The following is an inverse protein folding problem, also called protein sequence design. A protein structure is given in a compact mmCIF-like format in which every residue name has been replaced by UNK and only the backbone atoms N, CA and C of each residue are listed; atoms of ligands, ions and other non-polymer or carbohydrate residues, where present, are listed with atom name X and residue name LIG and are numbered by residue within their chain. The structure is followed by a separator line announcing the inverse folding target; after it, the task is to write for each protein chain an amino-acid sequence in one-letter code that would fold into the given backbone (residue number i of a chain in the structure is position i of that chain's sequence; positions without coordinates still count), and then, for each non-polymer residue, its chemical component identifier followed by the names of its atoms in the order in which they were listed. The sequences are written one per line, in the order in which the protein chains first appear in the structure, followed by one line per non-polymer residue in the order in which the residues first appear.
data_IF_291833137724
#
_entry.id   IF_291833137724
#
_cell.length_a   1.000
_cell.length_b   1.000
_cell.length_c   1.000
_cell.angle_alpha   90.00
_cell.angle_beta   90.00
_cell.angle_gamma   90.00
#
_symmetry.space_group_name_H-M   'P 1'
#
loop_
_entity.id
_entity.type
_entity.pdbx_description
1 polymer ?
#
# COMPACT_ATOMS: atom_id res chain seq x y z
N UNK A 1 -6.99 5.93 22.01
CA UNK A 1 -6.04 5.83 22.38
C UNK A 1 -6.58 5.03 23.78
N UNK A 2 -5.33 3.76 24.06
CA UNK A 2 -5.71 3.12 25.88
C UNK A 2 -4.63 2.75 26.09
N UNK A 3 -3.96 3.49 27.09
CA UNK A 3 -2.14 3.42 27.82
C UNK A 3 -2.68 1.97 28.96
N UNK A 4 -1.65 1.40 28.90
CA UNK A 4 -1.23 0.52 30.77
C UNK A 4 0.29 0.80 30.79
N UNK A 5 0.11 0.46 31.87
CA UNK A 5 1.30 0.50 32.95
C UNK A 5 3.17 0.93 32.34
N UNK A 6 3.12 0.19 31.24
CA UNK A 6 4.19 0.47 30.44
C UNK A 6 4.05 1.46 29.26
N UNK A 7 4.86 2.46 29.09
CA UNK A 7 4.52 3.38 27.99
C UNK A 7 4.58 2.61 26.26
N UNK A 8 3.47 1.70 26.39
CA UNK A 8 3.76 0.81 24.89
C UNK A 8 2.06 0.71 24.56
N UNK A 9 1.80 0.85 23.35
CA UNK A 9 0.66 0.59 22.89
C UNK A 9 0.26 -0.51 22.52
N UNK A 10 -1.24 -1.33 22.68
CA UNK A 10 -1.65 -2.48 22.09
C UNK A 10 -2.02 -2.53 21.24
N UNK A 11 -2.05 -1.26 20.27
CA UNK A 11 -2.27 -1.38 18.88
C UNK A 11 -1.74 -0.23 18.38
N UNK A 12 -0.88 -0.13 17.21
CA UNK A 12 -0.62 1.02 16.49
C UNK A 12 -0.77 0.53 14.98
N UNK A 13 -1.82 1.74 14.90
CA UNK A 13 -2.26 2.16 13.67
C UNK A 13 -2.44 3.73 13.21
N UNK A 14 -1.41 3.74 12.24
CA UNK A 14 -1.65 5.42 11.65
C UNK A 14 -0.82 5.06 10.62
N UNK A 15 -1.43 6.31 9.65
CA UNK A 15 -0.69 5.94 8.08
C UNK A 15 0.89 6.99 8.86
N UNK A 16 1.96 5.81 8.92
CA UNK A 16 3.01 6.07 9.16
C UNK A 16 3.78 5.07 7.97
N UNK A 17 5.05 5.62 7.49
CA UNK A 17 5.97 4.81 6.78
C UNK A 17 7.01 3.86 7.63
N UNK A 18 6.57 2.46 7.53
CA UNK A 18 7.62 1.36 8.48
C UNK A 18 9.06 2.05 9.02
N UNK A 19 8.97 1.65 9.95
CA UNK A 19 10.87 2.28 10.79
C UNK A 19 11.24 0.97 11.92
N UNK A 20 12.12 0.57 11.44
CA UNK A 20 12.59 -0.40 12.74
C UNK A 20 12.67 0.77 14.03
N UNK A 21 12.17 1.83 13.96
CA UNK A 21 12.00 2.34 15.57
C UNK A 21 10.98 2.04 15.88
N UNK A 22 9.95 1.29 15.07
CA UNK A 22 8.37 1.07 15.40
C UNK A 22 8.27 0.07 16.81
N UNK A 23 9.46 -0.79 17.14
CA UNK A 23 9.73 -2.00 17.95
C UNK A 23 9.72 -1.67 19.57
N UNK A 24 10.44 0.08 19.28
CA UNK A 24 10.69 1.00 20.43
C UNK A 24 9.53 1.30 21.55
N UNK A 25 8.56 1.10 20.86
CA UNK A 25 7.17 1.69 21.39
C UNK A 25 6.18 0.84 21.32
N UNK A 26 6.30 -0.77 20.74
CA UNK A 26 5.49 -1.72 20.72
C UNK A 26 6.21 -2.85 21.84
N UNK A 27 5.21 -3.65 22.47
CA UNK A 27 5.83 -5.02 23.61
C UNK A 27 6.38 -5.80 22.81
N UNK A 28 7.43 -6.66 23.07
CA UNK A 28 7.93 -7.63 22.74
C UNK A 28 6.87 -8.42 20.89
N UNK A 29 6.38 -9.38 22.03
CA UNK A 29 5.20 -10.12 21.25
C UNK A 29 4.12 -9.16 19.79
N UNK A 30 4.58 -8.07 19.51
CA UNK A 30 4.29 -7.52 18.83
C UNK A 30 4.43 -8.21 17.56
N UNK A 31 3.05 -8.43 16.76
CA UNK A 31 2.77 -9.08 15.52
C UNK A 31 2.39 -7.66 14.28
N UNK A 32 2.95 -7.80 13.69
CA UNK A 32 2.97 -6.67 12.77
C UNK A 32 1.82 -7.10 11.17
N UNK A 33 1.36 -6.30 10.87
CA UNK A 33 -0.10 -6.88 9.91
C UNK A 33 0.05 -5.43 9.05
N UNK A 34 -0.20 -5.89 7.82
CA UNK A 34 -0.72 -5.14 6.62
C UNK A 34 -1.97 -4.89 5.61
N UNK A 35 -1.72 -4.42 4.60
CA UNK A 35 -3.10 -4.51 3.24
C UNK A 35 -1.92 -4.26 2.12
N UNK A 36 -2.37 -4.89 1.43
CA UNK A 36 -1.82 -3.95 -0.10
C UNK A 36 -3.25 -4.48 -0.74
N UNK A 37 -2.69 -3.42 -2.08
CA UNK A 37 -4.13 -3.49 -3.09
C UNK A 37 -3.51 -3.29 -4.38
N UNK A 38 -4.08 -3.93 -5.27
CA UNK A 38 -3.56 -3.85 -6.83
C UNK A 38 -3.26 -2.04 -7.07
N UNK A 39 -1.97 -2.40 -7.68
CA UNK A 39 -0.98 -1.37 -7.45
C UNK A 39 -1.96 0.32 -8.40
N UNK A 40 -2.45 -0.26 -9.39
CA UNK A 40 -2.77 0.79 -10.56
C UNK A 40 -4.17 1.29 -9.83
N UNK A 41 -4.86 0.19 -8.92
CA UNK A 41 -6.04 0.88 -8.18
C UNK A 41 -5.40 2.07 -7.51
N UNK A 42 -4.40 1.77 -6.13
CA UNK A 42 -3.55 2.41 -5.19
C UNK A 42 -3.29 3.51 -5.89
N UNK A 43 -2.16 4.03 -7.15
CA UNK A 43 -2.13 4.91 -7.97
C UNK A 43 -3.52 6.25 -8.09
N UNK A 44 -4.39 5.29 -8.95
CA UNK A 44 -5.61 5.98 -9.67
C UNK A 44 -5.84 6.77 -8.13
N UNK A 45 -5.70 5.79 -6.79
CA UNK A 45 -6.50 6.83 -5.29
C UNK A 45 -5.76 7.96 -4.90
N UNK A 46 -4.11 7.48 -5.42
CA UNK A 46 -3.15 8.56 -5.05
C UNK A 46 -2.93 9.54 -5.64
N UNK A 47 -3.74 9.56 -6.79
CA UNK A 47 -3.61 10.86 -7.73
C UNK A 47 -4.61 11.86 -6.78
N UNK A 48 -5.82 11.20 -6.71
CA UNK A 48 -6.97 12.50 -6.62
C UNK A 48 -6.32 12.76 -4.94
N UNK A 49 -6.16 11.80 -4.15
CA UNK A 49 -6.28 12.10 -2.71
C UNK A 49 -5.03 13.25 -2.35
N UNK A 50 -3.95 13.01 -2.77
CA UNK A 50 -2.84 13.99 -2.72
C UNK A 50 -2.83 15.49 -3.73
N UNK A 51 -4.13 15.41 -4.54
CA UNK A 51 -4.29 16.56 -5.87
C UNK A 51 -3.28 16.63 -6.35
N UNK A 52 -2.77 15.86 -7.08
CA UNK A 52 -1.91 15.55 -7.79
C UNK A 52 -1.92 16.72 -9.46
N UNK A 53 -2.97 16.39 -10.11
CA UNK A 53 -3.96 17.16 -10.48
C UNK A 53 -3.55 18.42 -10.58
N UNK A 54 -4.16 19.26 -9.42
CA UNK A 54 -3.57 20.58 -9.14
C UNK A 54 -2.27 21.20 -8.98
N UNK A 55 -1.59 20.34 -7.92
CA UNK A 55 -0.17 20.71 -8.14
C UNK A 55 0.52 20.28 -9.51
N UNK A 56 0.27 20.11 -10.89
CA UNK A 56 0.52 20.02 -11.91
C UNK A 56 -0.49 20.63 -12.89
N UNK A 57 -1.43 21.42 -11.83
CA UNK A 57 -1.72 22.46 -13.14
C UNK A 57 -3.25 21.65 -14.22
N UNK A 58 -3.48 20.63 -13.49
CA UNK A 58 -4.57 20.00 -14.75
C UNK A 58 -5.54 20.26 -14.01
N UNK A 59 -5.98 20.68 -12.87
CA UNK A 59 -7.29 20.61 -12.28
C UNK A 59 -8.71 20.60 -13.24
N UNK A 60 -9.82 19.52 -13.29
CA UNK A 60 -10.62 19.72 -13.50
C UNK A 60 -10.62 19.27 -15.46
N UNK A 61 -9.38 18.38 -15.70
CA UNK A 61 -8.67 17.93 -16.71
C UNK A 61 -9.62 16.38 -17.02
N UNK A 62 -10.32 15.77 -17.48
CA UNK A 62 -10.44 14.48 -17.37
C UNK A 62 -9.30 13.56 -17.76
N UNK A 63 -8.76 14.17 -18.73
CA UNK A 63 -7.54 13.42 -19.33
C UNK A 63 -5.89 13.81 -17.90
N UNK A 64 -6.21 13.98 -16.87
CA UNK A 64 -5.16 14.90 -16.25
C UNK A 64 -4.04 13.22 -15.73
N UNK A 65 -5.33 12.22 -15.19
CA UNK A 65 -4.35 11.12 -15.11
C UNK A 65 -3.77 10.54 -16.31
N UNK A 66 -3.73 10.52 -17.69
CA UNK A 66 -3.43 9.90 -18.48
C UNK A 66 -2.40 11.09 -19.24
N UNK A 67 -2.25 12.02 -18.90
CA UNK A 67 -1.47 13.15 -19.41
C UNK A 67 -0.04 12.79 -18.47
N UNK A 68 -0.47 12.55 -17.27
CA UNK A 68 0.68 12.17 -15.76
C UNK A 68 1.42 11.44 -16.50
N UNK A 69 0.66 10.07 -16.60
CA UNK A 69 1.42 8.99 -17.26
C UNK A 69 2.51 9.20 -18.20
N UNK A 70 2.02 9.92 -19.24
CA UNK A 70 2.61 9.86 -20.57
C UNK A 70 3.87 10.88 -20.22
N UNK A 71 4.26 11.54 -19.13
CA UNK A 71 5.56 12.50 -18.26
C UNK A 71 5.75 12.02 -16.83
N UNK A 72 5.32 10.92 -16.46
CA UNK A 72 5.53 10.66 -14.93
C UNK A 72 6.80 10.72 -14.66
N UNK A 73 7.72 10.26 -15.34
CA UNK A 73 8.89 10.72 -14.55
C UNK A 73 9.57 12.22 -14.95
N UNK A 74 8.96 12.44 -15.84
CA UNK A 74 9.49 14.14 -16.07
C UNK A 74 8.49 15.00 -14.68
N UNK A 75 7.87 14.24 -14.22
CA UNK A 75 7.15 14.96 -12.83
C UNK A 75 7.54 14.71 -11.76
N UNK A 76 8.06 13.40 -11.89
CA UNK A 76 8.64 12.88 -10.22
C UNK A 76 9.94 13.71 -10.66
N UNK A 77 10.74 13.73 -11.30
CA UNK A 77 12.12 14.63 -11.74
C UNK A 77 11.88 16.31 -11.04
N UNK A 78 10.86 16.65 -11.50
CA UNK A 78 10.55 18.07 -11.29
C UNK A 78 10.35 18.38 -10.10
N UNK A 79 9.44 18.08 -9.05
CA UNK A 79 8.83 18.03 -7.92
C UNK A 79 10.00 17.69 -7.02
N UNK A 80 9.96 18.44 -5.88
CA UNK A 80 11.13 17.97 -4.28
C UNK A 80 10.05 17.31 -3.62
N UNK A 81 8.56 16.84 -3.62
CA UNK A 81 7.69 16.15 -2.78
C UNK A 81 7.64 14.97 -3.58
N UNK A 82 8.15 13.55 -3.56
CA UNK A 82 8.28 12.51 -4.20
C UNK A 82 7.76 11.53 -3.32
N UNK A 83 6.70 11.83 -2.10
CA UNK A 83 6.27 10.98 -1.26
C UNK A 83 5.27 10.64 -2.20
N UNK A 84 4.91 9.35 -1.87
CA UNK A 84 3.68 8.15 -2.52
C UNK A 84 3.54 9.02 -3.91
N UNK A 85 4.60 9.21 -5.20
CA UNK A 85 4.44 9.62 -6.28
C UNK A 85 4.82 8.23 -6.93
N UNK A 86 5.89 7.50 -6.46
CA UNK A 86 6.32 6.57 -7.13
C UNK A 86 6.02 5.14 -6.30
N UNK A 87 5.85 3.87 -6.15
CA UNK A 87 5.69 2.57 -5.33
C UNK A 87 5.49 2.93 -3.95
N UNK A 88 4.13 3.97 -3.78
CA UNK A 88 3.32 4.47 -2.32
C UNK A 88 3.67 2.76 -1.35
N UNK A 89 3.34 1.73 -2.06
CA UNK A 89 3.07 0.25 -0.92
C UNK A 89 4.32 0.04 -0.59
N UNK A 90 5.77 0.42 -1.26
CA UNK A 90 7.18 -0.06 -0.91
C UNK A 90 7.53 1.14 -0.20
N UNK A 91 7.09 2.23 -0.26
CA UNK A 91 7.36 3.87 0.43
C UNK A 91 6.68 3.52 1.95
N UNK A 92 5.49 3.24 2.40
CA UNK A 92 4.65 2.53 3.00
C UNK A 92 5.80 1.52 4.09
N UNK A 93 6.24 0.62 3.48
CA UNK A 93 6.87 -0.88 4.14
C UNK A 93 8.32 -0.21 4.49
N UNK A 94 8.78 1.30 4.20
CA UNK A 94 9.93 1.87 4.70
C UNK A 94 11.25 1.58 3.79
N UNK A 95 10.82 0.99 2.15
CA UNK A 95 11.83 0.80 1.57
C UNK A 95 12.43 2.25 1.16
N UNK A 96 13.31 2.76 1.18
CA UNK A 96 14.08 3.59 0.63
C UNK A 96 14.26 4.05 -0.74
N UNK A 97 13.70 5.85 -1.30
CA UNK A 97 13.45 5.85 -2.31
C UNK A 97 14.66 5.69 -3.62
N UNK A 98 16.11 6.08 -2.52
CA UNK A 98 17.38 5.02 -3.53
C UNK A 98 17.04 3.87 -4.03
N UNK A 99 16.42 3.19 -3.31
CA UNK A 99 16.19 1.96 -3.89
C UNK A 99 15.42 1.03 -5.18
N UNK A 100 14.59 2.09 -5.24
CA UNK A 100 13.50 2.13 -5.97
C UNK A 100 13.47 1.22 -7.06
N UNK A 101 14.57 1.39 -7.94
CA UNK A 101 14.80 1.23 -9.34
C UNK A 101 16.06 0.24 -9.34
N UNK A 102 16.36 -0.19 -8.32
CA UNK A 102 17.00 -1.56 -8.18
C UNK A 102 16.08 -2.74 -8.00
N UNK A 103 16.00 -3.36 -8.89
CA UNK A 103 14.60 -4.71 -8.97
C UNK A 103 15.75 -6.00 -7.52
N UNK A 104 17.24 -5.96 -7.96
CA UNK A 104 17.48 -6.87 -6.44
C UNK A 104 17.24 -6.11 -5.21
N UNK A 105 17.46 -4.53 -5.01
CA UNK A 105 17.32 -4.41 -3.96
C UNK A 105 15.59 -4.94 -3.39
N UNK A 106 14.68 -4.14 -4.21
CA UNK A 106 13.26 -4.29 -4.08
C UNK A 106 12.98 -5.73 -3.54
N UNK A 107 13.46 -6.75 -4.31
CA UNK A 107 13.14 -8.20 -4.26
C UNK A 107 13.62 -8.56 -2.83
N UNK A 108 14.98 -7.77 -2.38
CA UNK A 108 15.49 -8.35 -0.71
C UNK A 108 14.81 -7.72 0.05
N UNK A 109 14.25 -6.42 0.32
CA UNK A 109 12.97 -6.07 0.90
C UNK A 109 12.06 -6.72 1.14
N UNK A 110 11.37 -7.34 -0.03
CA UNK A 110 10.02 -8.02 -0.11
C UNK A 110 10.20 -9.64 0.40
N UNK A 111 11.71 -9.66 0.48
CA UNK A 111 11.75 -10.68 0.96
C UNK A 111 11.75 -10.65 2.36
N UNK A 112 12.63 -9.58 3.28
CA UNK A 112 12.27 -9.26 4.65
C UNK A 112 11.04 -8.74 5.12
N UNK A 113 10.51 -8.34 4.48
CA UNK A 113 8.93 -7.93 4.64
C UNK A 113 8.07 -9.09 4.75
N UNK A 114 8.39 -10.46 4.18
CA UNK A 114 7.73 -11.71 4.44
C UNK A 114 7.74 -11.95 5.11
N UNK A 115 8.94 -11.99 6.06
CA UNK A 115 9.35 -12.84 6.81
C UNK A 115 8.95 -11.94 8.48
N UNK A 116 9.11 -10.73 8.31
CA UNK A 116 8.26 -9.53 9.20
C UNK A 116 6.90 -9.98 9.57
N UNK A 117 6.10 -9.31 9.08
CA UNK A 117 4.44 -9.64 8.46
C UNK A 117 3.75 -10.73 8.98
N UNK A 118 3.20 -10.99 9.65
CA UNK A 118 2.50 -12.29 10.09
C UNK A 118 1.59 -12.72 9.48
N UNK A 119 0.61 -11.70 8.79
CA UNK A 119 -0.77 -11.36 7.57
C UNK A 119 -0.12 -10.31 7.01
N UNK A 120 -0.18 -10.27 5.75
CA UNK A 120 -0.57 -9.74 4.68
C UNK A 120 -2.20 -9.93 3.97
N UNK A 121 -2.67 -8.73 3.97
CA UNK A 121 -3.73 -9.01 3.27
C UNK A 121 -4.51 -7.90 1.94
N UNK A 122 -4.76 -9.20 1.22
CA UNK A 122 -5.32 -7.82 0.12
C UNK A 122 -6.74 -7.77 0.05
N UNK A 123 -6.56 -6.76 -0.77
CA UNK A 123 -7.68 -5.52 -0.78
C UNK A 123 -9.11 -5.92 -1.60
N UNK A 124 -8.43 -6.60 -3.09
CA UNK A 124 -9.07 -7.52 -3.71
C UNK A 124 -9.92 -8.86 -2.85
N UNK A 125 -8.84 -9.50 -2.39
CA UNK A 125 -9.43 -10.44 -1.22
C UNK A 125 -9.65 -10.01 0.19
N UNK A 126 -10.21 -8.92 0.35
CA UNK A 126 -10.79 -8.16 2.05
C UNK A 126 -11.10 -8.93 2.67
N UNK A 127 -12.77 -9.75 2.28
CA UNK A 127 -13.20 -10.36 3.51
C UNK A 127 -12.43 -11.64 3.36
N UNK A 128 -12.07 -12.68 3.00
CA UNK A 128 -10.62 -13.87 3.09
C UNK A 128 -10.05 -13.52 3.85
N UNK A 129 -9.34 -12.22 3.33
CA UNK A 129 -8.24 -11.61 4.56
C UNK A 129 -8.56 -11.20 5.74
N UNK A 130 -10.01 -10.85 5.82
CA UNK A 130 -10.48 -10.94 7.60
C UNK A 130 -10.86 -11.57 8.33
N UNK A 131 -11.42 -13.03 7.37
CA UNK A 131 -11.32 -14.56 8.11
C UNK A 131 -9.74 -14.94 8.44
N UNK A 132 -8.45 -14.54 8.27
CA UNK A 132 -7.45 -14.74 8.44
C UNK A 132 -7.39 -14.18 9.17
N UNK A 133 -7.32 -12.49 9.14
CA UNK A 133 -7.12 -11.71 10.56
C UNK A 133 -7.85 -12.26 12.09
N UNK A 134 -9.02 -12.53 11.68
CA UNK A 134 -9.65 -13.08 13.04
C UNK A 134 -9.11 -13.81 13.54
N UNK A 135 -8.59 -15.09 12.81
CA UNK A 135 -8.52 -16.17 13.34
C UNK A 135 -6.44 -16.09 13.52
N UNK A 136 -5.81 -15.09 13.39
CA UNK A 136 -5.02 -14.31 13.70
C UNK A 136 -4.93 -14.11 15.09
N UNK A 137 -5.88 -13.23 15.65
CA UNK A 137 -6.10 -12.25 16.61
C UNK A 137 -6.77 -13.17 17.52
N UNK A 138 -7.95 -13.47 17.16
CA UNK A 138 -8.97 -14.04 18.30
C UNK A 138 -8.97 -15.37 18.03
N UNK A 139 -9.08 -16.00 17.54
CA UNK A 139 -9.12 -17.45 16.93
C UNK A 139 -10.18 -18.14 16.38
N UNK A 140 -10.71 -19.24 15.73
CA UNK A 140 -11.69 -19.26 14.93
C UNK A 140 -12.81 -19.69 15.39
N UNK A 141 -13.32 -19.99 16.65
CA UNK A 141 -14.37 -19.93 17.49
C UNK A 141 -15.26 -18.79 17.59
N UNK A 142 -14.43 -17.75 17.67
CA UNK A 142 -14.95 -16.07 18.01
C UNK A 142 -15.42 -14.98 17.00
N UNK A 143 -16.73 -15.79 16.24
CA UNK A 143 -17.12 -14.30 15.50
C UNK A 143 -18.66 -14.07 15.53
N UNK A 144 -18.86 -12.90 15.89
CA UNK A 144 -19.81 -12.64 16.16
C UNK A 144 -20.05 -10.96 15.75
N UNK A 145 -19.81 -10.83 14.65
CA UNK A 145 -19.53 -9.20 13.87
C UNK A 145 -20.55 -9.09 12.54
N UNK A 146 -21.46 -8.64 12.31
CA UNK A 146 -22.28 -7.57 10.88
C UNK A 146 -20.72 -6.19 10.71
N UNK A 147 -20.06 -6.93 9.80
CA UNK A 147 -19.49 -5.33 8.69
C UNK A 147 -20.29 -5.22 7.88
N UNK A 148 -20.83 -3.89 7.89
CA UNK A 148 -21.36 -3.42 6.61
C UNK A 148 -20.02 -2.56 6.27
N UNK A 149 -19.13 -3.36 5.80
CA UNK A 149 -18.49 -2.68 4.44
C UNK A 149 -18.67 -2.18 3.21
N UNK A 150 -18.71 -0.26 3.32
CA UNK A 150 -18.75 0.21 2.40
C UNK A 150 -17.78 0.15 1.10
N UNK A 151 -17.71 -0.12 -0.40
CA UNK A 151 -16.77 -0.70 -0.66
C UNK A 151 -16.92 1.58 -1.40
N UNK A 152 -15.25 1.48 -1.16
CA UNK A 152 -14.96 2.86 -1.46
C UNK A 152 -14.94 2.84 -3.00
N UNK A 153 -15.93 3.56 -3.67
CA UNK A 153 -15.55 3.56 -5.11
C UNK A 153 -14.42 4.50 -5.41
N UNK A 154 -13.40 3.97 -6.25
CA UNK A 154 -12.42 5.03 -6.93
C UNK A 154 -13.08 5.72 -7.80
N UNK A 155 -12.98 7.61 -7.67
CA UNK A 155 -13.76 7.95 -8.07
C UNK A 155 -13.28 8.35 -9.79
N UNK A 156 -11.75 8.10 -10.06
CA UNK A 156 -11.19 8.22 -11.07
C UNK A 156 -10.70 7.01 -11.64
N UNK A 157 -10.54 6.53 -12.61
CA UNK A 157 -10.02 5.21 -13.50
C UNK A 157 -9.32 5.45 -14.39
N UNK A 158 -8.30 4.77 -15.19
CA UNK A 158 -8.48 5.00 -16.28
C UNK A 158 -9.01 4.95 -17.34
N UNK A 159 -9.39 5.75 -18.64
CA UNK A 159 -10.32 5.14 -19.63
C UNK A 159 -9.87 4.03 -20.34
N UNK A 160 -10.68 3.01 -20.59
CA UNK A 160 -10.34 2.20 -21.40
C UNK A 160 -9.08 0.87 -21.04
N UNK A 161 -8.60 1.11 -20.03
CA UNK A 161 -7.25 -0.22 -19.40
C UNK A 161 -6.15 0.63 -20.06
N UNK A 162 -6.01 1.82 -20.67
CA UNK A 162 -5.04 2.49 -21.70
C UNK A 162 -3.47 3.00 -20.66
N UNK A 163 -3.83 3.16 -19.14
CA UNK A 163 -2.71 3.27 -18.46
C UNK A 163 -1.89 2.15 -17.81
N UNK A 164 -2.44 0.90 -18.09
CA UNK A 164 -1.85 -0.80 -17.37
C UNK A 164 -0.35 -0.44 -18.41
N UNK A 165 -0.04 -0.52 -19.41
CA UNK A 165 1.00 -0.50 -20.16
C UNK A 165 2.40 0.73 -20.12
N UNK A 166 2.02 1.91 -19.75
CA UNK A 166 2.94 2.82 -18.68
C UNK A 166 2.74 2.71 -17.56
N UNK A 167 1.86 2.13 -17.12
CA UNK A 167 1.79 2.31 -15.17
C UNK A 167 3.06 1.22 -14.78
N UNK A 168 3.24 -0.18 -15.34
CA UNK A 168 4.42 -0.61 -14.57
C UNK A 168 5.93 -0.68 -14.44
N UNK A 169 6.00 0.46 -15.80
CA UNK A 169 7.10 1.20 -15.70
C UNK A 169 7.51 2.58 -14.07
N UNK A 170 6.98 2.91 -13.96
CA UNK A 170 7.05 3.59 -12.68
C UNK A 170 7.00 2.99 -11.56
N UNK A 171 5.63 2.14 -11.29
CA UNK A 171 5.32 1.51 -9.94
C UNK A 171 5.84 -0.04 -10.25
N UNK A 172 6.84 -0.20 -10.92
CA UNK A 172 7.32 -1.33 -10.85
C UNK A 172 7.85 -2.30 -9.90
N UNK A 173 8.39 -1.55 -8.97
CA UNK A 173 8.72 -1.94 -7.54
C UNK A 173 6.93 -2.35 -6.69
N UNK A 174 6.31 -1.85 -6.57
CA UNK A 174 5.07 -1.91 -5.84
C UNK A 174 4.16 -3.52 -6.88
N UNK A 175 4.24 -3.26 -8.18
CA UNK A 175 4.06 -4.88 -9.00
C UNK A 175 4.23 -5.94 -8.64
N UNK A 176 6.04 -5.89 -8.04
CA UNK A 176 6.86 -7.29 -7.85
C UNK A 176 6.48 -7.37 -6.35
N UNK A 177 5.99 -6.32 -5.58
CA UNK A 177 5.84 -6.44 -4.21
C UNK A 177 4.08 -7.17 -4.10
N UNK A 178 3.19 -6.71 -4.64
CA UNK A 178 1.94 -6.98 -4.88
C UNK A 178 2.06 -8.18 -5.42
N UNK A 179 2.32 -8.93 -6.52
CA UNK A 179 2.39 -10.16 -7.20
C UNK A 179 3.13 -11.17 -6.35
N UNK A 180 4.15 -11.01 -6.03
CA UNK A 180 4.93 -11.70 -4.82
C UNK A 180 3.68 -12.02 -3.87
N UNK A 181 3.21 -10.87 -3.75
CA UNK A 181 1.78 -11.63 -2.56
C UNK A 181 0.81 -12.10 -2.40
N UNK A 182 0.27 -11.47 -3.87
CA UNK A 182 -0.90 -12.18 -4.40
C UNK A 182 -1.13 -13.55 -4.73
N UNK A 183 0.15 -14.59 -5.03
CA UNK A 183 -0.12 -15.61 -5.33
C UNK A 183 -0.73 -16.88 -4.28
N UNK A 184 -0.31 -16.80 -3.06
CA UNK A 184 -1.04 -17.79 -2.04
C UNK A 184 -2.64 -17.31 -2.54
N UNK A 185 -3.21 -16.39 -2.59
CA UNK A 185 -4.48 -15.97 -2.69
C UNK A 185 -5.59 -16.22 -4.06
N UNK A 186 -4.43 -16.34 -5.07
CA UNK A 186 -4.83 -16.86 -6.43
C UNK A 186 -4.75 -18.61 -6.62
N UNK A 187 -4.79 -19.52 -5.59
CA UNK A 187 -4.55 -20.48 -5.37
C UNK A 187 -5.57 -21.08 -4.30
N UNK A 188 -6.64 -20.37 -3.79
CA UNK A 188 -7.57 -20.86 -3.42
C UNK A 188 -8.85 -20.88 -4.36
#
# INVERSE_FOLDING_TARGET
MLHNEKDVYNIFCHHTRFSQKIPQVMPVNTIYITIVRDPVKVFESAFIYFKMDYRLDMTNDPEALQKFLQKAQSFYDSTSNKVHMKNPMLFDMGVAIEDFNSEALVKKHIKTFHKRYRLVMVAEYFEESLILLRDLLVGPQRMWWYLNLTQGKTIVSFPDGKGETEYPRLEHGDVLLYEHLIEPFKRL
#
